data_IF_961389600176
#
_entry.id   IF_961389600176
#
_cell.length_a   1.000
_cell.length_b   1.000
_cell.length_c   1.000
_cell.angle_alpha   90.00
_cell.angle_beta   90.00
_cell.angle_gamma   90.00
#
_symmetry.space_group_name_H-M   'P 1'
#
loop_
_entity.id
_entity.type
_entity.pdbx_description
1 polymer ?
#
# COMPACT_ATOMS: atom_id res chain seq x y z
N UNK A 1 -1.02 4.41 -10.02
CA UNK A 1 -0.69 5.83 -9.58
C UNK A 1 0.33 5.66 -7.84
N UNK A 2 1.51 6.40 -7.92
CA UNK A 2 2.43 6.48 -6.98
C UNK A 2 1.78 7.41 -6.03
N UNK A 3 2.04 7.29 -4.67
CA UNK A 3 1.65 8.34 -3.57
C UNK A 3 2.55 8.42 -2.86
N UNK A 4 2.88 9.52 -2.43
CA UNK A 4 3.99 9.69 -0.94
C UNK A 4 3.05 10.02 0.58
N UNK A 5 3.65 9.06 1.23
CA UNK A 5 3.24 9.42 2.88
C UNK A 5 4.01 10.54 3.29
N UNK A 6 3.93 12.06 3.26
CA UNK A 6 4.49 12.97 3.65
C UNK A 6 4.50 12.58 5.12
N UNK A 7 4.10 12.14 6.21
CA UNK A 7 4.79 11.98 7.34
C UNK A 7 5.65 11.43 7.62
N UNK A 8 6.35 10.41 6.71
CA UNK A 8 7.26 9.29 6.83
C UNK A 8 8.32 9.44 5.94
N UNK A 9 8.14 9.78 4.90
CA UNK A 9 8.67 10.31 3.32
C UNK A 9 8.78 8.82 2.73
N UNK A 10 7.64 8.21 2.98
CA UNK A 10 7.43 6.86 2.14
C UNK A 10 6.64 6.99 0.97
N UNK A 11 7.16 5.95 -0.21
CA UNK A 11 6.51 5.82 -1.67
C UNK A 11 5.88 4.69 -1.74
N UNK A 12 4.65 5.12 -2.48
CA UNK A 12 3.86 3.17 -2.46
C UNK A 12 3.11 3.38 -3.35
N UNK A 13 2.44 2.40 -4.15
CA UNK A 13 1.83 2.13 -5.25
C UNK A 13 0.31 1.75 -4.68
N UNK A 14 -0.72 2.17 -4.82
CA UNK A 14 -1.89 1.82 -4.88
C UNK A 14 -2.81 0.62 -5.93
N UNK A 15 -3.24 -0.63 -6.09
CA UNK A 15 -4.35 -0.87 -6.45
C UNK A 15 -5.29 -1.63 -5.97
N UNK A 16 -6.47 -1.60 -6.81
CA UNK A 16 -7.86 -2.39 -5.90
C UNK A 16 -7.49 -3.58 -6.75
N UNK A 17 -7.56 -5.01 -5.96
CA UNK A 17 -8.36 -5.74 -7.12
C UNK A 17 -9.89 -5.85 -6.30
N UNK A 18 -10.32 -5.89 -7.50
CA UNK A 18 -12.03 -5.80 -7.65
C UNK A 18 -12.44 -7.02 -7.67
N UNK A 19 -11.78 -8.51 -7.61
CA UNK A 19 -12.29 -9.46 -7.49
C UNK A 19 -12.49 -10.08 -5.69
N UNK A 20 -11.91 -8.68 -5.09
CA UNK A 20 -11.90 -9.52 -3.58
C UNK A 20 -12.08 -8.40 -3.02
N UNK A 21 -12.75 -7.25 -3.30
CA UNK A 21 -12.78 -5.71 -3.30
C UNK A 21 -12.06 -5.78 -1.94
N UNK A 22 -10.20 -5.47 -2.37
CA UNK A 22 -9.36 -5.30 -1.44
C UNK A 22 -8.51 -4.21 -2.11
N UNK A 23 -7.65 -3.58 -1.36
CA UNK A 23 -6.46 -2.76 -1.76
C UNK A 23 -5.05 -3.38 -1.68
N UNK A 24 -4.30 -3.71 -2.47
CA UNK A 24 -3.05 -3.61 -2.34
C UNK A 24 -2.45 -2.58 -2.32
N UNK A 25 -1.66 -2.08 -1.22
CA UNK A 25 -0.25 -1.02 -1.21
C UNK A 25 0.66 -1.22 -1.62
N UNK A 26 1.87 -1.29 -2.56
CA UNK A 26 2.89 -1.79 -3.04
C UNK A 26 4.11 -0.75 -2.44
N UNK A 27 4.96 -1.19 -1.80
CA UNK A 27 6.78 -0.01 -1.61
C UNK A 27 6.86 0.53 -3.14
N UNK A 28 7.02 1.21 -3.24
CA UNK A 28 7.30 2.04 -4.52
C UNK A 28 8.86 1.29 -5.08
N UNK A 29 9.48 1.09 -4.12
CA UNK A 29 11.25 0.54 -4.50
C UNK A 29 11.00 -1.18 -4.54
N UNK A 30 10.08 -1.28 -3.84
CA UNK A 30 9.82 -3.03 -4.02
C UNK A 30 8.42 -3.55 -4.06
N UNK A 31 8.25 -4.28 -5.46
CA UNK A 31 6.47 -4.52 -5.05
C UNK A 31 6.36 -5.86 -4.92
N UNK A 32 7.45 -6.37 -4.42
CA UNK A 32 7.40 -7.83 -3.55
C UNK A 32 6.63 -7.54 -2.19
N UNK A 33 6.87 -6.29 -1.42
CA UNK A 33 6.64 -6.04 -0.43
C UNK A 33 5.13 -5.13 -0.38
N UNK A 34 4.08 -5.80 0.17
CA UNK A 34 2.92 -5.26 0.39
C UNK A 34 2.19 -5.08 1.34
N UNK A 35 1.16 -4.35 1.52
CA UNK A 35 0.21 -3.79 2.63
C UNK A 35 -1.40 -4.81 2.06
N UNK A 36 -2.44 -5.47 2.85
CA UNK A 36 -3.34 -5.56 2.14
C UNK A 36 -4.18 -4.82 2.52
N UNK A 37 -5.68 -4.55 2.37
CA UNK A 37 -6.64 -3.78 3.32
C UNK A 37 -8.25 -3.51 2.71
N UNK A 38 -9.28 -3.41 3.43
CA UNK A 38 -10.17 -3.15 2.91
C UNK A 38 -10.18 -1.52 2.77
N UNK A 39 -9.19 -0.70 3.05
CA UNK A 39 -9.33 0.52 2.72
C UNK A 39 -7.87 0.92 2.50
N UNK A 40 -7.20 1.92 1.99
CA UNK A 40 -6.19 2.86 1.13
C UNK A 40 -5.46 2.79 2.89
N UNK A 41 -5.79 3.29 3.46
CA UNK A 41 -5.21 3.70 5.36
C UNK A 41 -5.07 2.34 5.98
N UNK A 42 -5.51 1.19 5.58
CA UNK A 42 -5.58 -0.33 6.12
C UNK A 42 -4.64 -0.70 5.36
N UNK A 43 -4.59 -0.75 4.37
CA UNK A 43 -3.09 -1.44 3.59
C UNK A 43 -1.89 -1.04 3.92
N UNK A 44 -1.60 0.50 3.89
CA UNK A 44 -0.81 1.05 3.77
C UNK A 44 -0.29 0.89 5.32
N UNK A 45 -0.90 1.03 6.77
CA UNK A 45 -0.66 0.91 8.30
C UNK A 45 -0.35 -0.62 8.17
N UNK A 46 -0.46 -1.60 7.04
CA UNK A 46 0.08 -3.40 7.19
C UNK A 46 1.06 -3.11 6.09
N UNK A 47 1.52 -2.38 5.47
CA UNK A 47 2.45 -2.26 4.62
C UNK A 47 3.67 -1.60 5.45
N UNK A 48 3.26 -0.87 6.41
CA UNK A 48 4.22 -0.18 7.51
C UNK A 48 4.71 -1.27 8.67
N UNK A 49 3.88 -1.97 8.63
CA UNK A 49 4.68 -3.18 9.52
C UNK A 49 5.15 -3.90 8.96
N UNK A 50 5.42 -4.09 7.84
CA UNK A 50 6.17 -5.32 6.88
C UNK A 50 7.52 -4.40 6.75
N UNK A 51 7.64 -3.23 7.09
CA UNK A 51 8.63 -2.58 6.32
C UNK A 51 9.90 -1.83 7.55
#
# INVERSE_FOLDING_TARGET
MTFTNKNKNFKYTVSLDTSKDIFKVFLANDPAVFGLGRTIEEAMQNLEELA
#
